data_IF_017173067120
#
_entry.id   IF_017173067120
#
_cell.length_a   1.000
_cell.length_b   1.000
_cell.length_c   1.000
_cell.angle_alpha   90.00
_cell.angle_beta   90.00
_cell.angle_gamma   90.00
#
_symmetry.space_group_name_H-M   'P 1'
#
loop_
_entity.id
_entity.type
_entity.pdbx_description
1 polymer ?
#
# COMPACT_ATOMS: atom_id res chain seq x y z
N UNK A 1 27.42 22.81 22.08
CA UNK A 1 26.01 22.16 22.82
C UNK A 1 27.07 20.41 23.49
N UNK A 2 26.81 20.27 24.63
CA UNK A 2 27.15 19.01 25.09
C UNK A 2 26.55 18.01 24.32
N UNK A 3 27.53 16.82 23.79
CA UNK A 3 27.00 15.82 23.19
C UNK A 3 26.07 14.91 23.96
N UNK A 4 25.84 15.46 25.24
CA UNK A 4 24.69 14.73 25.66
C UNK A 4 23.07 15.33 25.62
N UNK A 5 23.13 16.28 25.22
CA UNK A 5 21.93 17.25 25.54
C UNK A 5 21.62 16.82 23.63
N UNK A 6 22.39 16.77 22.77
CA UNK A 6 22.33 16.50 21.46
C UNK A 6 20.99 14.82 21.34
N UNK A 7 22.08 13.86 21.89
CA UNK A 7 21.73 12.64 21.98
C UNK A 7 20.01 12.03 22.84
N UNK A 8 20.23 12.82 23.91
CA UNK A 8 18.93 12.59 24.49
C UNK A 8 17.35 14.10 24.01
N UNK A 9 18.09 14.69 23.36
CA UNK A 9 17.08 15.20 22.26
C UNK A 9 16.77 14.50 21.19
N UNK A 10 17.71 13.99 20.56
CA UNK A 10 17.10 12.88 19.69
C UNK A 10 16.06 11.96 19.85
N UNK A 11 16.67 10.92 21.36
CA UNK A 11 15.74 9.79 21.94
C UNK A 11 14.64 10.35 22.19
N UNK A 12 14.13 11.77 22.80
CA UNK A 12 13.19 12.36 22.88
C UNK A 12 12.09 12.24 21.76
N UNK A 13 12.60 12.89 20.51
CA UNK A 13 11.87 13.25 19.76
C UNK A 13 11.51 11.65 18.89
N UNK A 14 12.44 10.76 19.08
CA UNK A 14 11.98 8.72 18.58
C UNK A 14 10.48 8.61 19.17
N UNK A 15 10.78 8.83 20.87
CA UNK A 15 10.05 8.59 21.47
C UNK A 15 8.49 8.73 21.33
N UNK A 16 8.54 10.49 21.27
CA UNK A 16 8.11 11.08 20.72
C UNK A 16 7.06 10.84 19.49
N UNK A 17 7.74 10.56 18.68
CA UNK A 17 7.09 9.96 17.42
C UNK A 17 6.71 9.05 17.62
N UNK A 18 6.96 7.93 18.57
CA UNK A 18 6.80 6.44 18.08
C UNK A 18 5.43 6.66 18.96
N UNK A 19 5.20 7.32 19.89
CA UNK A 19 3.81 7.70 21.01
C UNK A 19 2.82 8.30 20.15
N UNK A 20 3.51 9.46 19.22
CA UNK A 20 2.28 9.70 18.41
C UNK A 20 1.91 8.73 17.17
N UNK A 21 2.85 7.91 16.38
CA UNK A 21 2.36 6.86 15.61
C UNK A 21 1.37 6.14 16.30
N UNK A 22 1.57 5.43 17.84
CA UNK A 22 1.06 4.42 18.48
C UNK A 22 -0.75 5.36 18.54
N UNK A 23 -0.60 6.38 18.86
CA UNK A 23 -1.82 7.61 18.65
C UNK A 23 -3.01 7.32 17.62
N UNK A 24 -2.05 7.27 16.61
CA UNK A 24 -2.35 7.26 15.50
C UNK A 24 -3.12 6.28 14.73
N UNK A 25 -2.67 4.79 14.86
CA UNK A 25 -2.58 3.85 14.70
C UNK A 25 -3.87 3.19 15.86
N UNK A 26 -5.10 3.22 15.34
CA UNK A 26 -5.70 2.35 16.29
C UNK A 26 -5.72 1.15 17.01
N UNK A 27 -5.13 0.48 17.80
CA UNK A 27 -4.24 -0.94 18.05
C UNK A 27 -5.36 -1.71 17.98
N UNK A 28 -5.48 -2.66 17.24
CA UNK A 28 -6.48 -4.06 17.13
C UNK A 28 -6.07 -4.63 18.44
N UNK A 29 -7.22 -5.89 18.95
CA UNK A 29 -7.26 -6.18 20.38
C UNK A 29 -5.83 -7.30 20.04
N UNK A 30 -5.67 -7.75 19.45
CA UNK A 30 -4.36 -8.34 19.28
C UNK A 30 -3.17 -7.68 19.27
N UNK A 31 -2.77 -6.40 19.62
CA UNK A 31 -1.61 -5.47 19.29
C UNK A 31 -1.67 -4.97 20.67
N UNK A 32 -2.51 -5.70 21.88
CA UNK A 32 -2.48 -4.69 23.15
C UNK A 32 -1.25 -4.49 23.89
N UNK A 33 -0.43 -5.35 23.39
CA UNK A 33 0.89 -6.07 23.78
C UNK A 33 1.96 -4.24 23.67
N UNK A 34 1.02 -3.63 22.79
CA UNK A 34 2.62 -2.42 22.39
C UNK A 34 1.95 -1.11 23.59
N UNK A 35 0.77 -1.56 24.27
CA UNK A 35 1.02 -0.48 25.40
C UNK A 35 1.70 -1.02 26.81
N UNK A 36 1.94 -1.88 26.74
CA UNK A 36 3.01 -2.08 27.58
C UNK A 36 4.29 -1.93 27.84
N UNK A 37 4.79 -1.71 26.28
CA UNK A 37 6.06 -1.49 25.37
C UNK A 37 6.03 -0.02 25.72
N UNK A 38 5.36 1.02 24.72
CA UNK A 38 5.19 2.29 25.43
C UNK A 38 5.51 2.77 26.65
N UNK A 39 4.88 2.22 27.38
CA UNK A 39 5.19 2.16 29.48
C UNK A 39 6.71 2.03 29.07
N UNK A 40 7.28 1.26 28.70
CA UNK A 40 8.65 0.30 29.12
C UNK A 40 9.55 1.81 28.65
N UNK A 41 9.34 2.06 26.98
CA UNK A 41 9.87 3.26 26.82
C UNK A 41 9.95 4.57 27.50
N UNK A 42 8.86 4.96 27.99
CA UNK A 42 8.72 5.97 28.79
C UNK A 42 9.27 6.04 30.16
N UNK A 43 9.46 5.09 30.75
CA UNK A 43 10.22 4.67 32.06
C UNK A 43 11.35 4.91 31.43
N UNK A 44 12.27 4.30 30.47
CA UNK A 44 13.76 3.96 30.39
C UNK A 44 13.99 5.51 29.94
N UNK A 45 13.42 6.18 29.20
CA UNK A 45 12.95 7.83 28.65
C UNK A 45 13.43 8.53 30.51
N UNK A 46 12.32 8.68 31.16
CA UNK A 46 12.34 9.32 32.37
C UNK A 46 13.43 8.89 33.36
N UNK A 47 13.80 7.57 33.10
CA UNK A 47 15.09 6.86 33.89
C UNK A 47 16.26 7.48 33.51
N UNK A 48 16.78 7.78 32.01
CA UNK A 48 17.59 8.76 31.48
C UNK A 48 17.63 10.00 32.10
N UNK A 49 16.65 10.83 31.87
CA UNK A 49 16.15 12.19 32.49
C UNK A 49 16.69 12.12 34.01
N UNK A 50 16.44 11.72 34.69
CA UNK A 50 16.42 11.94 36.28
C UNK A 50 17.63 12.41 36.67
N UNK A 51 18.05 13.09 37.23
CA UNK A 51 19.16 13.41 38.20
C UNK A 51 20.32 11.65 38.84
N UNK A 52 21.68 12.05 38.89
CA UNK A 52 22.82 11.03 39.16
C UNK A 52 22.37 10.10 40.15
N UNK A 53 21.53 10.16 41.19
CA UNK A 53 21.50 9.12 41.91
C UNK A 53 20.48 7.42 41.35
N UNK A 54 19.64 7.46 40.79
CA UNK A 54 18.68 6.73 40.28
C UNK A 54 19.70 6.17 39.09
N UNK A 55 20.91 6.72 38.29
CA UNK A 55 21.22 6.46 36.73
C UNK A 55 22.31 5.80 37.73
N UNK A 56 22.83 6.14 39.07
CA UNK A 56 23.81 4.60 39.18
C UNK A 56 23.17 3.36 39.47
N UNK A 57 21.98 3.07 40.08
CA UNK A 57 21.08 1.87 40.38
C UNK A 57 20.78 0.95 38.77
N UNK A 58 20.44 2.20 37.68
CA UNK A 58 20.22 1.47 36.78
C UNK A 58 21.57 0.91 35.90
N UNK A 59 22.92 1.66 36.10
CA UNK A 59 24.26 1.78 35.86
C UNK A 59 24.80 0.46 36.39
N UNK A 60 24.39 -0.19 37.55
CA UNK A 60 25.43 -1.49 38.21
C UNK A 60 25.33 -2.63 36.81
N UNK A 61 23.97 -3.26 36.15
CA UNK A 61 23.98 -4.55 35.08
C UNK A 61 24.97 -3.74 34.02
N UNK A 62 25.09 -2.69 33.81
CA UNK A 62 25.92 -2.25 32.80
C UNK A 62 27.25 -2.22 33.39
N UNK A 63 28.12 -1.99 34.34
CA UNK A 63 29.15 -2.09 35.01
C UNK A 63 29.28 -3.09 35.30
N UNK A 64 28.57 -4.22 35.24
CA UNK A 64 28.76 -5.86 35.45
C UNK A 64 29.26 -6.04 34.55
N UNK A 65 28.52 -5.74 32.98
CA UNK A 65 28.29 -6.31 31.67
C UNK A 65 29.73 -5.65 31.09
N UNK A 66 30.80 -4.18 31.46
CA UNK A 66 31.48 -3.95 30.94
C UNK A 66 32.43 -4.26 31.52
N UNK A 67 32.48 -4.91 32.83
CA UNK A 67 33.59 -5.85 33.63
C UNK A 67 33.73 -7.16 32.65
N UNK A 68 32.80 -7.63 31.99
CA UNK A 68 32.95 -8.91 31.11
C UNK A 68 33.18 -8.24 29.71
N UNK A 69 33.94 -8.14 29.16
CA UNK A 69 34.53 -7.35 27.79
C UNK A 69 33.28 -8.15 26.47
N UNK A 70 33.71 -9.38 26.49
CA UNK A 70 33.18 -10.97 25.39
C UNK A 70 31.79 -10.57 25.29
N UNK A 71 31.38 -10.72 26.50
CA UNK A 71 29.61 -10.64 26.87
C UNK A 71 29.09 -8.98 26.68
N UNK A 72 29.94 -8.36 26.63
CA UNK A 72 29.43 -6.70 26.65
C UNK A 72 28.96 -6.93 24.99
N UNK A 73 30.20 -7.00 24.51
CA UNK A 73 30.46 -6.84 22.65
C UNK A 73 29.47 -7.61 21.94
N UNK A 74 29.73 -9.15 22.39
CA UNK A 74 28.72 -9.85 22.03
C UNK A 74 27.21 -9.60 21.93
N UNK A 75 26.66 -8.86 23.08
CA UNK A 75 25.26 -8.46 23.45
C UNK A 75 24.97 -6.90 22.39
N UNK A 76 25.95 -6.68 22.49
CA UNK A 76 26.01 -4.91 21.80
C UNK A 76 25.79 -5.21 20.31
N UNK A 77 26.44 -6.50 19.64
CA UNK A 77 26.37 -6.75 18.25
C UNK A 77 25.32 -7.60 18.16
N UNK A 78 24.67 -8.22 18.88
CA UNK A 78 22.94 -8.74 18.95
C UNK A 78 22.77 -7.73 18.51
N UNK A 79 22.20 -6.96 19.42
CA UNK A 79 21.56 -5.95 19.64
C UNK A 79 21.45 -5.13 18.69
N UNK A 80 22.82 -4.54 17.79
CA UNK A 80 22.52 -3.80 16.92
C UNK A 80 21.83 -4.87 14.96
N UNK A 81 22.43 -6.03 15.60
CA UNK A 81 22.37 -6.97 14.45
C UNK A 81 20.78 -7.27 14.37
N UNK A 82 20.17 -7.26 15.71
CA UNK A 82 18.57 -6.92 15.57
C UNK A 82 17.99 -5.76 15.08
N UNK A 83 18.56 -4.60 15.32
CA UNK A 83 17.97 -3.14 15.03
C UNK A 83 18.27 -3.09 13.20
N UNK A 84 19.40 -3.60 13.24
CA UNK A 84 19.35 -3.54 11.52
C UNK A 84 18.44 -4.45 10.67
N UNK A 85 18.11 -6.06 11.59
CA UNK A 85 17.96 -6.83 10.83
C UNK A 85 15.86 -6.58 10.55
N UNK A 86 15.94 -5.94 11.23
CA UNK A 86 14.47 -4.93 11.29
C UNK A 86 14.14 -4.29 10.23
N UNK A 87 15.21 -3.83 10.12
CA UNK A 87 14.88 -3.31 8.09
C UNK A 87 15.09 -3.96 7.01
N UNK A 88 15.77 -4.86 7.12
CA UNK A 88 16.16 -5.90 5.84
C UNK A 88 14.49 -6.80 6.28
N UNK A 89 14.28 -7.52 6.88
CA UNK A 89 13.44 -8.65 7.68
C UNK A 89 11.79 -7.95 6.75
N UNK A 90 10.94 -7.07 6.84
CA UNK A 90 10.17 -6.76 6.25
C UNK A 90 9.58 -6.92 4.98
N UNK A 91 11.06 -7.26 4.19
CA UNK A 91 11.10 -6.69 2.90
C UNK A 91 10.84 -8.49 1.84
N UNK A 92 10.95 -9.08 2.78
CA UNK A 92 10.53 -10.62 1.84
C UNK A 92 8.89 -11.43 2.36
N UNK A 93 8.40 -11.61 1.67
CA UNK A 93 7.37 -12.52 1.55
C UNK A 93 7.21 -13.63 1.82
N UNK A 94 7.51 -13.68 3.19
CA UNK A 94 7.34 -15.37 4.09
C UNK A 94 5.98 -15.25 4.56
N UNK A 95 5.51 -16.55 4.62
CA UNK A 95 4.17 -17.07 5.21
C UNK A 95 3.86 -16.46 6.87
N UNK A 96 4.54 -15.60 7.04
CA UNK A 96 4.27 -15.23 8.20
C UNK A 96 3.41 -13.91 8.93
N UNK A 97 2.90 -12.88 9.76
CA UNK A 97 2.55 -11.92 10.00
C UNK A 97 3.41 -11.05 10.15
N UNK A 98 3.10 -10.27 8.91
CA UNK A 98 4.57 -9.06 9.02
C UNK A 98 4.31 -8.44 10.29
N UNK A 99 5.54 -7.83 10.55
CA UNK A 99 5.39 -6.81 11.98
C UNK A 99 4.41 -5.38 10.84
N UNK A 100 3.50 -4.94 11.84
CA UNK A 100 2.58 -3.85 11.05
C UNK A 100 3.94 -2.68 11.41
N UNK A 101 3.54 -1.21 10.74
CA UNK A 101 4.66 -0.31 10.78
C UNK A 101 4.68 0.34 12.46
N UNK A 102 3.64 0.19 13.04
CA UNK A 102 3.54 0.61 14.42
C UNK A 102 4.36 -0.25 15.37
N UNK A 103 4.59 -1.69 15.57
CA UNK A 103 5.42 -2.92 15.86
C UNK A 103 6.77 -2.37 15.50
N UNK A 104 7.34 -2.16 14.25
CA UNK A 104 8.67 -2.31 13.48
C UNK A 104 8.89 -0.84 14.45
N UNK A 105 8.08 0.30 14.18
CA UNK A 105 8.79 1.46 14.77
C UNK A 105 9.42 1.61 16.57
N UNK A 106 8.19 0.76 17.26
CA UNK A 106 8.65 0.91 18.52
C UNK A 106 9.36 -0.16 18.82
N UNK A 107 9.73 -1.49 18.11
CA UNK A 107 10.91 -2.71 18.40
C UNK A 107 12.37 -2.06 17.95
N UNK A 108 12.31 -0.98 16.93
CA UNK A 108 13.36 -0.53 16.45
C UNK A 108 13.92 1.11 17.56
N UNK A 109 12.79 1.49 17.73
CA UNK A 109 13.37 2.36 19.22
C UNK A 109 13.41 1.70 20.28
N UNK A 110 13.16 0.81 20.79
CA UNK A 110 13.70 -0.35 21.84
C UNK A 110 14.57 -0.92 21.31
N UNK A 111 14.82 -1.08 20.96
CA UNK A 111 16.70 -1.72 20.21
C UNK A 111 17.59 -0.67 20.30
N UNK A 112 17.37 0.42 19.30
CA UNK A 112 18.36 1.74 19.72
C UNK A 112 18.41 2.61 20.20
N UNK A 113 17.06 2.56 21.29
CA UNK A 113 17.70 3.36 22.61
C UNK A 113 17.92 2.31 23.61
N UNK A 114 18.13 1.42 23.91
CA UNK A 114 18.55 0.07 24.66
C UNK A 114 20.65 0.10 24.25
N UNK A 115 20.69 0.46 22.70
CA UNK A 115 22.08 0.36 22.22
C UNK A 115 22.37 1.17 22.79
N UNK A 116 21.75 2.59 22.86
CA UNK A 116 22.27 4.02 23.52
C UNK A 116 22.71 4.46 24.67
N UNK A 117 21.57 3.65 25.61
CA UNK A 117 21.83 3.30 27.04
C UNK A 117 23.17 3.20 27.39
N UNK A 118 23.08 1.74 26.73
CA UNK A 118 24.34 0.58 26.81
C UNK A 118 25.86 1.09 26.58
N UNK A 119 25.92 1.52 25.09
CA UNK A 119 26.72 2.41 24.80
C UNK A 119 27.65 3.91 25.32
N UNK A 120 26.70 4.67 25.61
CA UNK A 120 26.59 6.06 26.10
C UNK A 120 26.99 6.01 27.84
N UNK A 121 26.27 5.44 28.36
CA UNK A 121 26.66 4.74 30.05
C UNK A 121 28.13 4.26 29.98
N UNK A 122 28.45 3.27 29.33
CA UNK A 122 29.53 2.37 29.57
C UNK A 122 30.46 3.29 29.05
N UNK A 123 30.89 4.47 27.64
CA UNK A 123 32.21 5.12 27.40
C UNK A 123 31.77 6.53 27.32
N UNK A 124 31.00 6.82 28.21
CA UNK A 124 30.59 8.28 28.35
C UNK A 124 32.15 9.17 28.91
N UNK A 125 33.42 8.41 29.58
CA UNK A 125 34.22 9.16 29.49
C UNK A 125 35.43 9.22 28.32
N UNK A 126 35.25 8.23 27.60
CA UNK A 126 35.89 8.10 26.43
C UNK A 126 35.45 8.67 25.47
N UNK A 127 34.03 8.35 25.16
CA UNK A 127 33.18 9.85 24.24
C UNK A 127 33.61 10.87 24.62
N UNK A 128 33.73 11.35 25.72
CA UNK A 128 33.86 12.97 26.16
C UNK A 128 35.36 13.65 25.51
N UNK A 129 36.24 12.52 26.36
CA UNK A 129 37.69 12.71 25.95
C UNK A 129 37.78 12.76 24.20
N UNK A 130 37.53 11.76 23.60
CA UNK A 130 37.39 11.80 21.88
C UNK A 130 36.53 13.36 21.29
N UNK A 131 35.91 13.86 22.03
CA UNK A 131 34.84 14.46 21.64
C UNK A 131 35.76 16.04 22.07
N UNK A 132 36.75 16.01 23.09
CA UNK A 132 37.60 17.27 22.78
C UNK A 132 38.92 16.82 21.98
N UNK A 133 39.22 16.17 21.67
CA UNK A 133 39.88 15.33 20.49
C UNK A 133 39.56 16.08 19.01
N UNK A 134 38.49 15.38 18.54
CA UNK A 134 37.81 15.48 17.35
C UNK A 134 37.82 16.64 17.22
N UNK A 135 36.97 17.62 17.98
CA UNK A 135 36.71 19.05 17.67
C UNK A 135 37.82 20.14 17.25
N UNK A 136 38.68 19.66 17.03
CA UNK A 136 39.95 20.32 16.44
C UNK A 136 40.44 19.63 14.94
N UNK A 137 39.83 18.25 15.05
CA UNK A 137 39.95 17.86 13.55
C UNK A 137 39.27 17.61 12.37
N UNK A 138 39.67 17.72 11.22
CA UNK A 138 38.94 18.08 9.59
C UNK A 138 38.42 16.73 9.57
N UNK A 139 39.03 15.37 10.63
CA UNK A 139 38.10 14.47 10.20
C UNK A 139 36.63 14.38 10.86
N UNK A 140 36.96 15.60 11.87
CA UNK A 140 35.06 16.03 12.53
C UNK A 140 33.75 16.61 11.69
N UNK A 141 34.41 17.16 10.62
CA UNK A 141 33.67 17.41 9.79
C UNK A 141 33.04 16.59 9.12
N UNK A 142 34.09 15.78 8.59
CA UNK A 142 33.33 14.45 7.66
C UNK A 142 32.65 13.18 8.63
N UNK A 143 32.96 13.43 10.06
CA UNK A 143 32.34 12.53 10.65
C UNK A 143 30.77 13.47 11.07
N UNK A 144 30.89 14.23 11.48
CA UNK A 144 29.39 15.42 11.27
C UNK A 144 28.84 15.20 10.30
N UNK A 145 29.07 15.14 8.93
CA UNK A 145 28.34 15.33 7.92
C UNK A 145 27.76 13.94 7.29
N UNK A 146 28.63 12.75 7.74
CA UNK A 146 27.98 11.17 7.13
C UNK A 146 27.07 11.29 8.33
N UNK A 147 27.41 11.44 9.72
CA UNK A 147 26.10 11.51 10.21
C UNK A 147 24.91 12.04 10.57
N UNK A 148 25.03 13.10 9.92
CA UNK A 148 24.00 14.19 9.87
C UNK A 148 22.92 13.27 8.04
N UNK A 149 23.70 13.34 7.18
CA UNK A 149 23.04 12.06 5.90
C UNK A 149 22.61 10.95 6.43
N UNK A 150 22.99 10.43 7.30
CA UNK A 150 22.70 9.19 8.38
C UNK A 150 21.02 9.48 8.73
N UNK A 151 21.25 10.10 9.62
CA UNK A 151 20.10 11.14 10.34
C UNK A 151 18.80 11.32 9.50
N UNK A 152 19.55 12.10 7.93
CA UNK A 152 18.46 12.36 7.21
C UNK A 152 17.60 11.27 6.71
N UNK A 153 18.88 10.08 6.39
CA UNK A 153 18.19 9.33 5.58
C UNK A 153 17.11 8.44 6.29
N UNK A 154 17.63 8.11 7.57
CA UNK A 154 16.34 6.89 8.63
C UNK A 154 15.67 7.87 8.95
N UNK A 155 15.31 9.75 9.05
CA UNK A 155 14.11 10.20 9.26
C UNK A 155 13.36 10.19 8.24
N UNK A 156 14.14 10.01 6.70
CA UNK A 156 12.77 9.73 5.90
C UNK A 156 12.30 8.31 5.34
N UNK A 157 13.45 7.27 5.64
CA UNK A 157 12.63 5.76 5.46
C UNK A 157 11.84 5.43 6.75
N UNK A 158 12.16 6.25 7.93
CA UNK A 158 11.11 6.29 9.20
C UNK A 158 9.78 6.85 8.15
N UNK A 159 9.76 8.17 8.01
CA UNK A 159 8.35 8.84 7.37
C UNK A 159 7.53 8.56 6.39
N UNK A 160 8.12 7.63 5.33
CA UNK A 160 7.73 6.91 3.99
C UNK A 160 7.21 5.75 4.62
N UNK A 161 7.76 4.93 5.81
CA UNK A 161 7.22 3.53 6.59
C UNK A 161 5.55 4.21 7.05
N UNK A 162 5.93 5.10 8.20
CA UNK A 162 4.72 5.33 8.98
C UNK A 162 4.10 6.22 8.87
N UNK A 163 4.68 7.16 8.35
CA UNK A 163 3.07 8.56 7.52
C UNK A 163 2.90 8.41 6.32
N UNK A 164 3.53 7.97 5.27
CA UNK A 164 3.38 7.96 3.85
C UNK A 164 2.90 6.57 3.61
N UNK A 165 2.10 6.25 4.03
CA UNK A 165 1.22 5.03 3.65
C UNK A 165 -0.03 5.29 2.41
N UNK A 166 0.80 5.12 1.19
CA UNK A 166 0.13 5.36 -0.07
C UNK A 166 0.66 4.33 -1.13
N UNK A 167 -0.21 4.44 -2.08
CA UNK A 167 0.59 3.59 -3.46
C UNK A 167 0.49 4.23 -4.34
N UNK A 168 1.47 3.52 -5.38
CA UNK A 168 2.12 4.11 -6.94
C UNK A 168 1.64 3.22 -7.57
N UNK A 169 0.68 2.02 -7.25
CA UNK A 169 0.12 1.42 -8.40
C UNK A 169 0.78 -0.25 -8.96
N UNK A 170 2.01 0.02 -8.48
CA UNK A 170 3.15 -0.61 -9.27
C UNK A 170 3.65 -2.21 -8.13
N UNK A 171 3.14 -3.11 -8.81
CA UNK A 171 3.25 -4.50 -7.88
C UNK A 171 4.60 -4.61 -7.06
N UNK A 172 5.94 -4.31 -7.70
CA UNK A 172 7.33 -4.50 -7.36
C UNK A 172 8.13 -3.44 -6.37
N UNK A 173 6.75 -2.17 -6.22
CA UNK A 173 7.50 -1.28 -5.78
C UNK A 173 7.81 -1.31 -3.99
N UNK A 174 8.09 -0.93 -3.16
CA UNK A 174 8.32 -0.80 -1.60
C UNK A 174 6.82 0.37 -1.16
N UNK A 175 6.53 1.00 -1.89
CA UNK A 175 5.12 1.62 -1.26
C UNK A 175 3.98 0.85 -1.52
N UNK A 176 3.61 0.24 -2.94
CA UNK A 176 2.27 -0.37 -3.86
C UNK A 176 2.58 -1.49 -2.36
N UNK A 177 3.90 -2.55 -1.85
CA UNK A 177 3.81 -3.46 -0.90
C UNK A 177 3.51 -3.17 0.44
N UNK A 178 3.69 -2.16 1.47
CA UNK A 178 3.52 -1.42 1.66
C UNK A 178 1.99 -1.21 2.34
N UNK A 179 1.59 -0.42 1.06
CA UNK A 179 0.00 -0.42 1.13
C UNK A 179 -0.59 -2.02 1.51
N UNK A 180 -0.73 -2.83 0.47
CA UNK A 180 -1.05 -3.96 0.40
C UNK A 180 -1.12 -4.46 1.82
N UNK A 181 0.25 -4.17 2.43
CA UNK A 181 0.50 -5.17 3.84
C UNK A 181 -0.81 -4.25 4.83
N UNK A 182 -0.49 -3.31 4.88
CA UNK A 182 -1.62 -2.53 5.59
C UNK A 182 -3.35 -2.57 5.67
N UNK A 183 -3.62 -2.61 4.06
CA UNK A 183 -4.92 -1.74 3.83
C UNK A 183 -5.25 -2.73 2.51
N UNK A 184 -4.43 -3.68 1.50
CA UNK A 184 -5.19 -4.60 1.11
C UNK A 184 -5.64 -5.88 1.40
N UNK A 185 -4.30 -6.65 2.19
CA UNK A 185 -4.45 -8.28 2.63
C UNK A 185 -5.17 -8.26 3.64
N UNK A 186 -5.04 -7.17 4.96
CA UNK A 186 -5.69 -7.15 5.40
C UNK A 186 -6.88 -7.51 6.15
N UNK A 187 -7.86 -6.93 5.05
CA UNK A 187 -9.41 -6.67 4.89
C UNK A 187 -10.00 -7.62 4.08
N UNK A 188 -9.23 -8.38 3.80
CA UNK A 188 -9.71 -9.53 3.11
C UNK A 188 -10.74 -10.32 4.11
N UNK A 189 -12.15 -10.65 3.76
CA UNK A 189 -12.79 -11.51 4.20
C UNK A 189 -13.03 -12.51 4.63
N UNK A 190 -13.64 -13.80 4.84
CA UNK A 190 -13.35 -14.86 5.13
C UNK A 190 -13.80 -15.77 3.95
N UNK A 191 -14.34 -15.38 2.80
CA UNK A 191 -14.13 -16.01 1.16
C UNK A 191 -12.72 -15.71 0.18
N UNK A 192 -12.15 -14.41 1.42
CA UNK A 192 -10.84 -14.35 0.60
C UNK A 192 -10.63 -13.28 -0.48
N UNK A 193 -11.43 -11.86 -0.19
CA UNK A 193 -11.14 -11.01 -1.19
C UNK A 193 -11.47 -9.87 -0.01
N UNK A 194 -10.89 -8.31 -0.34
CA UNK A 194 -10.94 -7.31 0.29
C UNK A 194 -12.29 -7.22 0.71
N UNK A 195 -12.75 -6.97 1.03
CA UNK A 195 -14.46 -7.41 1.60
C UNK A 195 -15.17 -7.27 2.64
N UNK A 196 -16.33 -6.82 3.36
CA UNK A 196 -16.83 -6.90 4.78
C UNK A 196 -17.71 -8.83 4.05
N UNK A 197 -17.43 -9.08 5.57
CA UNK A 197 -17.97 -10.49 5.22
C UNK A 197 -19.28 -10.38 4.85
N UNK A 198 -19.18 -11.43 3.90
CA UNK A 198 -20.80 -11.46 3.47
C UNK A 198 -22.12 -12.01 4.06
N UNK A 199 -23.19 -11.46 3.83
CA UNK A 199 -24.50 -11.45 4.30
C UNK A 199 -24.93 -12.97 4.20
N UNK A 200 -25.89 -13.96 5.94
CA UNK A 200 -25.76 -14.91 4.91
C UNK A 200 -26.91 -15.44 4.18
N UNK A 201 -27.06 -16.28 3.60
CA UNK A 201 -28.48 -16.27 2.48
C UNK A 201 -29.63 -16.45 2.96
N UNK A 202 -30.24 -15.23 2.22
CA UNK A 202 -31.82 -15.04 2.45
C UNK A 202 -32.15 -15.02 1.27
N UNK A 203 -33.72 -15.42 0.97
CA UNK A 203 -34.09 -15.06 -0.23
C UNK A 203 -34.72 -13.74 -0.66
N UNK A 204 -34.93 -12.83 0.51
CA UNK A 204 -35.56 -11.39 0.93
C UNK A 204 -34.65 -10.54 0.32
N UNK A 205 -33.12 -11.38 0.24
CA UNK A 205 -31.97 -9.73 -0.24
C UNK A 205 -31.67 -10.37 -1.68
N UNK A 206 -31.10 -9.16 -2.22
CA UNK A 206 -30.68 -9.50 -3.52
C UNK A 206 -29.10 -9.28 -3.43
N UNK A 207 -28.33 -9.95 -3.64
CA UNK A 207 -27.04 -10.16 -3.86
C UNK A 207 -26.69 -9.68 -5.17
N UNK A 208 -25.80 -8.83 -5.09
CA UNK A 208 -25.05 -8.13 -6.18
C UNK A 208 -23.45 -8.21 -6.02
N UNK A 209 -23.09 -9.06 -7.12
CA UNK A 209 -21.51 -9.16 -6.95
C UNK A 209 -20.96 -8.52 -8.06
N UNK A 210 -19.82 -7.58 -7.40
CA UNK A 210 -18.78 -6.21 -8.29
C UNK A 210 -17.49 -7.14 -8.58
N UNK A 211 -17.44 -7.28 -9.99
CA UNK A 211 -16.39 -8.13 -10.42
C UNK A 211 -15.06 -7.23 -11.17
N UNK A 212 -14.35 -7.71 -10.73
CA UNK A 212 -12.85 -6.81 -11.56
C UNK A 212 -11.69 -6.86 -11.24
N UNK A 213 -10.77 -5.90 -11.53
CA UNK A 213 -9.14 -5.80 -10.62
C UNK A 213 -8.94 -5.04 -9.99
N UNK A 214 -8.14 -4.33 -9.82
CA UNK A 214 -7.69 -3.65 -8.71
C UNK A 214 -8.79 -2.45 -8.89
N UNK A 215 -9.35 -1.70 -9.61
CA UNK A 215 -10.45 -0.48 -9.68
C UNK A 215 -11.71 -0.96 -8.48
N UNK A 216 -11.97 -2.61 -8.32
CA UNK A 216 -12.87 -3.30 -7.80
C UNK A 216 -12.65 -3.31 -6.32
N UNK A 217 -11.07 -3.97 -6.27
CA UNK A 217 -10.39 -4.25 -4.87
C UNK A 217 -10.65 -2.61 -3.80
N UNK A 218 -10.24 -1.62 -4.79
CA UNK A 218 -10.10 -0.34 -4.51
C UNK A 218 -8.64 -0.21 -4.17
N UNK A 219 -7.85 -0.42 -5.03
CA UNK A 219 -6.32 -0.49 -4.61
C UNK A 219 -6.25 1.36 -4.34
N UNK A 220 -5.42 1.75 -3.31
CA UNK A 220 -4.89 3.17 -3.06
C UNK A 220 -6.15 3.93 -2.01
N UNK A 221 -7.55 2.84 -1.78
CA UNK A 221 -7.79 3.23 -0.85
C UNK A 221 -7.65 2.58 0.82
N UNK A 222 -7.97 3.68 1.43
CA UNK A 222 -6.96 2.82 3.02
C UNK A 222 -8.13 2.16 3.32
N UNK A 223 -9.28 2.86 3.86
CA UNK A 223 -10.46 2.56 4.24
C UNK A 223 -11.49 1.98 3.30
N UNK A 224 -11.72 0.51 3.63
CA UNK A 224 -12.81 -0.46 2.84
C UNK A 224 -13.92 0.45 2.56
N UNK A 225 -14.78 0.87 3.71
CA UNK A 225 -16.28 1.44 3.59
C UNK A 225 -16.13 3.22 2.47
N UNK A 226 -15.03 3.12 1.92
CA UNK A 226 -15.02 4.24 0.61
C UNK A 226 -14.74 3.86 -0.50
N UNK A 227 -14.05 2.65 -0.82
CA UNK A 227 -14.53 1.93 -1.87
C UNK A 227 -15.99 2.16 -2.70
N UNK A 228 -15.44 1.51 -3.84
CA UNK A 228 -17.49 2.20 -4.32
C UNK A 228 -18.20 1.01 -4.50
N UNK A 229 -17.59 -0.32 -4.63
CA UNK A 229 -18.61 -1.29 -3.58
C UNK A 229 -19.37 -1.05 -2.60
N UNK A 230 -18.72 -1.00 -1.40
CA UNK A 230 -19.12 -0.18 -0.13
C UNK A 230 -20.35 0.96 -0.05
N UNK A 231 -19.57 2.23 -1.43
CA UNK A 231 -20.15 2.98 -0.76
C UNK A 231 -22.02 2.80 -1.69
N UNK A 232 -22.10 1.65 -2.97
CA UNK A 232 -23.05 1.28 -3.81
C UNK A 232 -24.12 0.20 -2.36
N UNK A 233 -23.35 -0.71 -2.15
CA UNK A 233 -24.42 -1.18 -0.67
C UNK A 233 -24.69 -0.56 0.23
N UNK A 234 -24.40 0.98 0.50
CA UNK A 234 -24.93 1.61 0.89
C UNK A 234 -26.03 2.47 0.67
N UNK A 235 -25.83 3.13 -0.93
CA UNK A 235 -26.98 3.69 -1.23
C UNK A 235 -28.11 2.92 -1.76
N UNK A 236 -27.77 1.36 -1.75
CA UNK A 236 -29.38 0.52 -2.34
C UNK A 236 -29.48 -0.12 -0.79
N UNK A 237 -28.96 0.07 0.18
CA UNK A 237 -29.55 -0.25 0.95
C UNK A 237 -29.71 -1.44 2.04
N UNK A 238 -30.66 -1.72 2.91
CA UNK A 238 -30.86 -3.18 3.48
C UNK A 238 -31.65 -4.01 2.91
N UNK A 239 -31.92 -4.07 1.53
CA UNK A 239 -32.57 -5.00 0.49
C UNK A 239 -31.73 -6.10 0.00
N UNK A 240 -30.03 -5.06 -0.17
CA UNK A 240 -29.03 -5.96 -0.91
C UNK A 240 -27.77 -6.40 -0.40
N UNK A 241 -27.13 -6.68 -1.00
CA UNK A 241 -26.28 -7.60 -0.21
C UNK A 241 -24.62 -7.57 -1.16
N UNK A 242 -24.11 -6.23 -1.31
CA UNK A 242 -22.56 -6.76 -2.33
C UNK A 242 -21.83 -6.91 -2.15
N UNK A 243 -21.14 -7.81 -2.74
CA UNK A 243 -19.77 -8.85 -2.76
C UNK A 243 -18.84 -8.54 -3.54
N UNK A 244 -17.34 -8.15 -3.03
CA UNK A 244 -16.42 -8.02 -4.09
C UNK A 244 -16.30 -9.18 -4.03
N UNK A 245 -15.72 -9.24 -5.77
CA UNK A 245 -14.79 -10.86 -6.29
C UNK A 245 -13.69 -9.66 -7.00
N UNK A 246 -12.95 -9.51 -7.02
CA UNK A 246 -11.88 -8.86 -7.24
C UNK A 246 -10.27 -8.65 -6.66
N UNK A 247 -9.22 -8.59 -7.46
CA UNK A 247 -7.63 -8.57 -6.71
C UNK A 247 -7.17 -8.04 -8.49
N UNK A 248 -6.01 -7.31 -7.53
CA UNK A 248 -5.00 -6.61 -8.42
C UNK A 248 -4.62 -6.99 -9.93
N UNK A 249 -5.06 -6.83 -11.16
CA UNK A 249 -4.23 -7.60 -11.93
C UNK A 249 -5.08 -8.62 -12.76
N UNK A 250 -5.99 -8.65 -12.57
CA UNK A 250 -7.05 -10.05 -12.56
C UNK A 250 -7.14 -8.84 -14.49
N UNK A 251 -7.32 -10.26 -15.01
CA UNK A 251 -7.89 -9.61 -16.44
C UNK A 251 -9.47 -10.73 -16.56
N UNK A 252 -9.88 -10.19 -17.75
CA UNK A 252 -11.56 -10.79 -17.39
C UNK A 252 -11.81 -12.21 -17.67
N UNK A 253 -10.56 -12.92 -17.76
CA UNK A 253 -10.94 -14.60 -18.14
C UNK A 253 -10.68 -14.93 -16.83
N UNK A 254 -9.77 -14.57 -16.03
CA UNK A 254 -9.26 -14.43 -14.71
C UNK A 254 -10.58 -14.17 -13.68
N UNK A 255 -11.08 -13.05 -14.02
CA UNK A 255 -12.68 -12.67 -13.30
C UNK A 255 -13.85 -13.78 -13.72
N UNK A 256 -14.06 -13.94 -14.64
CA UNK A 256 -14.64 -15.12 -15.00
C UNK A 256 -14.88 -16.41 -14.31
N UNK A 257 -13.62 -17.13 -14.26
CA UNK A 257 -12.94 -17.98 -13.53
C UNK A 257 -13.66 -18.32 -12.23
N UNK A 258 -13.17 -16.66 -11.67
CA UNK A 258 -13.94 -16.31 -10.13
C UNK A 258 -15.20 -16.55 -9.70
N UNK A 259 -15.98 -16.22 -10.59
CA UNK A 259 -17.35 -15.77 -10.64
C UNK A 259 -18.03 -17.17 -10.62
N UNK A 260 -17.81 -17.88 -11.43
CA UNK A 260 -17.86 -19.19 -11.73
C UNK A 260 -17.87 -19.76 -10.19
N UNK A 261 -16.67 -19.66 -9.76
CA UNK A 261 -16.20 -20.57 -8.07
C UNK A 261 -16.62 -19.96 -6.83
N UNK A 262 -17.16 -18.34 -6.98
CA UNK A 262 -17.83 -17.50 -5.81
C UNK A 262 -18.75 -18.40 -5.25
N UNK A 263 -18.56 -18.60 -4.22
CA UNK A 263 -19.65 -19.82 -3.06
C UNK A 263 -20.93 -19.08 -3.19
N UNK A 264 -21.37 -18.08 -3.14
CA UNK A 264 -22.69 -17.12 -3.42
C UNK A 264 -23.40 -17.18 -4.52
N UNK A 265 -24.06 -17.31 -4.61
CA UNK A 265 -25.11 -16.92 -6.04
C UNK A 265 -25.17 -15.42 -5.96
N UNK A 266 -24.86 -14.61 -6.88
CA UNK A 266 -25.80 -13.16 -7.15
C UNK A 266 -26.69 -13.30 -8.25
N UNK A 267 -27.58 -12.37 -7.83
CA UNK A 267 -28.87 -11.98 -8.87
C UNK A 267 -28.44 -11.28 -9.88
N UNK A 268 -27.39 -10.51 -9.34
CA UNK A 268 -26.62 -9.19 -10.30
C UNK A 268 -25.38 -9.36 -9.90
N UNK A 269 -24.37 -9.34 -11.32
CA UNK A 269 -23.67 -8.99 -11.27
C UNK A 269 -23.03 -7.78 -12.04
N UNK A 270 -22.41 -7.01 -11.28
CA UNK A 270 -21.66 -5.38 -12.42
C UNK A 270 -20.37 -6.35 -12.81
N UNK A 271 -19.90 -6.02 -14.02
CA UNK A 271 -17.92 -6.55 -14.44
C UNK A 271 -17.92 -4.64 -14.61
N UNK A 272 -17.32 -4.82 -13.72
CA UNK A 272 -16.32 -3.38 -13.45
C UNK A 272 -15.22 -3.56 -14.53
N UNK A 273 -15.00 -3.06 -15.92
CA UNK A 273 -14.00 -3.43 -16.57
C UNK A 273 -13.24 -2.01 -16.91
N UNK A 274 -12.10 -2.48 -17.01
CA UNK A 274 -10.83 -1.00 -16.94
C UNK A 274 -10.17 -1.67 -18.47
N UNK A 275 -9.36 -0.51 -19.40
CA UNK A 275 -8.63 -0.89 -20.29
C UNK A 275 -7.67 -1.80 -19.85
N UNK A 276 -7.03 -1.84 -18.91
CA UNK A 276 -6.17 -2.71 -18.54
C UNK A 276 -6.00 -4.31 -18.71
N UNK A 277 -7.44 -4.45 -19.02
CA UNK A 277 -8.17 -6.32 -18.78
C UNK A 277 -7.49 -6.71 -20.16
N UNK A 278 -6.91 -5.81 -21.02
CA UNK A 278 -6.50 -6.10 -22.64
C UNK A 278 -4.90 -6.27 -21.86
N UNK A 279 -4.13 -6.31 -21.16
CA UNK A 279 -2.92 -6.09 -20.82
C UNK A 279 -2.12 -7.57 -21.32
N UNK A 280 -2.76 -8.87 -20.68
CA UNK A 280 -1.84 -10.03 -20.87
C UNK A 280 -1.87 -9.90 -22.32
N UNK A 281 -2.38 -9.37 -23.36
CA UNK A 281 -2.05 -9.55 -24.83
C UNK A 281 -1.10 -8.66 -25.12
N UNK A 282 -0.21 -8.20 -24.49
CA UNK A 282 1.36 -7.13 -24.15
C UNK A 282 2.06 -7.99 -23.62
N UNK A 283 1.92 -8.85 -22.97
CA UNK A 283 3.10 -9.28 -21.96
C UNK A 283 4.32 -10.04 -23.00
N UNK A 284 4.13 -10.65 -24.10
CA UNK A 284 5.31 -10.89 -25.03
C UNK A 284 5.00 -10.37 -25.87
N UNK A 285 5.13 -9.22 -25.99
CA UNK A 285 5.46 -7.73 -27.00
C UNK A 285 6.00 -6.94 -26.43
N UNK A 286 6.55 -6.10 -27.64
CA UNK A 286 7.57 -5.06 -27.02
C UNK A 286 6.83 -3.61 -26.94
N UNK A 287 5.54 -4.14 -26.57
CA UNK A 287 4.13 -2.75 -25.47
C UNK A 287 4.42 -3.51 -24.37
N UNK A 288 4.78 -4.06 -24.19
CA UNK A 288 4.45 -5.06 -22.42
C UNK A 288 4.82 -3.80 -21.82
N UNK A 289 3.84 -3.13 -21.01
CA UNK A 289 4.38 -1.89 -19.83
C UNK A 289 5.18 -2.26 -19.06
N UNK A 290 5.62 -3.13 -18.50
CA UNK A 290 6.80 -3.57 -17.57
C UNK A 290 7.73 -2.80 -18.45
N UNK A 291 7.96 -2.98 -19.77
CA UNK A 291 9.54 -2.37 -20.29
C UNK A 291 9.95 -1.58 -20.48
N UNK A 292 8.58 -0.33 -19.63
CA UNK A 292 9.25 1.02 -19.25
C UNK A 292 9.71 1.03 -18.09
N UNK A 293 9.73 0.39 -17.19
CA UNK A 293 10.93 0.30 -16.29
C UNK A 293 12.43 -0.37 -16.56
N UNK A 294 12.90 0.72 -16.14
CA UNK A 294 14.72 0.57 -15.63
C UNK A 294 14.86 0.25 -14.81
N UNK A 295 15.39 -1.27 -14.43
CA UNK A 295 15.58 -1.85 -13.03
C UNK A 295 17.40 -1.71 -13.34
N UNK A 296 17.78 -1.51 -11.67
CA UNK A 296 18.92 -1.66 -11.63
C UNK A 296 19.68 -2.76 -11.66
N UNK A 297 21.11 -2.28 -13.11
CA UNK A 297 21.67 -3.46 -13.40
C UNK A 297 23.05 -3.96 -12.78
N UNK A 298 23.05 -2.84 -11.59
CA UNK A 298 24.02 -3.12 -10.81
C UNK A 298 23.65 -3.98 -9.25
N UNK A 299 23.93 -5.26 -8.88
CA UNK A 299 23.42 -5.96 -7.78
C UNK A 299 23.61 -5.39 -6.08
N UNK A 300 24.11 -4.50 -6.02
CA UNK A 300 24.90 -3.85 -5.20
C UNK A 300 23.82 -2.88 -4.89
N UNK A 301 23.73 -1.95 -6.21
CA UNK A 301 22.51 -0.57 -6.54
C UNK A 301 20.91 -1.62 -6.15
N UNK A 302 20.78 -2.77 -6.84
CA UNK A 302 19.42 -3.26 -7.19
C UNK A 302 19.25 -3.80 -5.14
N UNK A 303 20.03 -4.33 -4.68
CA UNK A 303 19.63 -4.43 -3.22
C UNK A 303 19.58 -3.20 -2.28
N UNK A 304 20.58 -2.59 -2.70
CA UNK A 304 19.79 -1.00 -1.88
C UNK A 304 18.86 -0.75 -2.08
N UNK A 305 18.67 -0.50 -3.07
CA UNK A 305 16.91 0.37 -4.00
C UNK A 305 15.70 -0.84 -3.46
N UNK A 306 16.06 -2.19 -3.29
CA UNK A 306 14.79 -2.80 -2.99
C UNK A 306 15.13 -3.28 -1.51
N UNK A 307 15.95 -2.83 -0.71
CA UNK A 307 16.01 -3.03 1.17
C UNK A 307 15.69 -1.43 1.70
N UNK A 308 15.55 -0.62 1.25
CA UNK A 308 15.42 0.25 1.59
C UNK A 308 14.19 1.03 0.68
N UNK A 309 12.99 1.75 1.67
CA UNK A 309 12.16 2.48 1.13
C UNK A 309 12.40 3.50 0.58
N UNK A 310 13.33 4.42 1.42
CA UNK A 310 13.30 6.07 0.65
C UNK A 310 14.18 6.24 -0.57
N UNK A 311 15.20 5.04 -0.86
CA UNK A 311 16.15 4.31 -2.46
C UNK A 311 14.75 4.18 -3.14
N UNK A 312 13.91 2.93 -2.66
CA UNK A 312 13.21 2.62 -3.60
C UNK A 312 12.00 3.55 -4.11
N UNK A 313 11.75 4.69 -3.44
CA UNK A 313 10.52 5.64 -3.61
C UNK A 313 10.93 6.51 -4.61
N UNK A 314 12.71 6.91 -4.05
CA UNK A 314 13.43 8.04 -5.14
C UNK A 314 13.71 7.32 -6.32
N UNK A 315 14.07 6.09 -6.70
CA UNK A 315 14.32 5.57 -7.84
C UNK A 315 12.91 5.45 -8.72
N UNK A 316 12.04 4.76 -7.74
CA UNK A 316 11.36 4.26 -8.66
C UNK A 316 9.91 5.34 -8.95
N UNK A 317 9.56 6.31 -7.89
CA UNK A 317 8.39 7.42 -8.16
C UNK A 317 8.99 8.42 -8.65
N UNK A 318 10.09 9.01 -8.16
CA UNK A 318 10.58 9.82 -8.31
C UNK A 318 11.45 10.49 -9.49
N UNK A 319 12.26 9.56 -9.88
CA UNK A 319 13.46 9.06 -11.00
C UNK A 319 12.41 8.78 -12.34
N UNK A 320 11.82 7.75 -12.11
CA UNK A 320 11.56 7.60 -13.14
C UNK A 320 9.83 7.84 -13.67
N UNK A 321 9.54 8.32 -12.53
CA UNK A 321 7.98 9.16 -13.43
C UNK A 321 8.49 10.49 -13.68
N UNK A 322 9.72 11.34 -13.21
CA UNK A 322 10.40 12.14 -13.98
C UNK A 322 10.98 12.31 -15.30
N UNK A 323 10.97 10.68 -15.71
CA UNK A 323 11.29 10.88 -17.46
C UNK A 323 9.56 10.43 -18.04
N UNK A 324 9.44 11.63 -18.94
CA UNK A 324 8.31 11.79 -19.19
C UNK A 324 7.40 11.20 -20.28
N UNK A 325 8.76 9.75 -20.50
CA UNK A 325 7.33 9.03 -21.74
C UNK A 325 6.84 7.78 -21.38
N UNK A 326 7.09 7.85 -20.21
CA UNK A 326 6.41 6.39 -18.81
C UNK A 326 4.46 6.41 -19.18
N UNK A 327 4.23 7.52 -18.79
CA UNK A 327 2.39 7.53 -18.52
C UNK A 327 1.77 7.67 -19.56
N UNK A 328 2.56 8.66 -20.73
CA UNK A 328 2.07 8.71 -21.96
C UNK A 328 2.02 7.75 -22.80
N UNK A 329 3.02 6.77 -22.90
CA UNK A 329 3.51 5.13 -23.54
C UNK A 329 1.91 4.38 -22.82
N UNK A 330 1.92 4.27 -21.44
CA UNK A 330 1.27 3.32 -21.05
C UNK A 330 -0.49 3.28 -21.34
N UNK A 331 -1.11 4.76 -21.27
CA UNK A 331 -2.62 5.09 -21.35
C UNK A 331 -2.30 4.68 -23.15
N UNK A 332 -1.62 5.25 -24.25
CA UNK A 332 -1.47 5.28 -25.21
C UNK A 332 -1.73 3.52 -25.85
N UNK A 333 -0.51 2.69 -24.96
CA UNK A 333 -0.36 1.21 -25.46
C UNK A 333 -2.27 0.53 -24.87
N UNK A 334 -2.36 0.89 -23.89
CA UNK A 334 -4.09 0.51 -23.57
C UNK A 334 -4.62 1.09 -24.79
N UNK A 335 -4.91 2.13 -24.92
CA UNK A 335 -6.02 2.75 -26.34
C UNK A 335 -5.75 1.76 -27.38
N UNK A 336 -4.32 1.84 -27.84
CA UNK A 336 -4.00 1.18 -29.05
C UNK A 336 -4.25 -0.04 -29.11
N UNK A 337 -4.30 -1.02 -28.30
CA UNK A 337 -4.71 -2.30 -28.27
C UNK A 337 -6.03 -2.81 -28.12
N UNK A 338 -7.03 -1.58 -27.79
CA UNK A 338 -8.55 -1.70 -28.25
C UNK A 338 -8.92 -1.31 -29.69
N UNK A 339 -8.17 -0.63 -30.19
CA UNK A 339 -7.95 -0.18 -31.56
C UNK A 339 -8.01 -1.28 -32.75
N UNK A 340 -6.99 -2.49 -32.23
CA UNK A 340 -5.91 -3.71 -32.79
C UNK A 340 -8.12 -4.21 -33.21
N UNK A 341 -7.89 -4.23 -34.31
CA UNK A 341 -8.88 -5.68 -34.64
C UNK A 341 -8.68 -7.33 -34.14
N UNK A 342 -7.47 -7.32 -34.26
CA UNK A 342 -7.04 -9.13 -34.09
C UNK A 342 -6.84 -8.96 -32.51
N UNK A 343 -6.19 -8.33 -31.99
CA UNK A 343 -6.50 -8.29 -30.56
C UNK A 343 -7.51 -8.02 -29.85
N UNK A 344 -8.66 -7.20 -30.44
CA UNK A 344 -9.86 -6.96 -29.63
C UNK A 344 -10.74 -7.98 -30.56
N UNK A 345 -10.60 -9.15 -31.15
CA UNK A 345 -10.92 -10.27 -31.01
C UNK A 345 -10.76 -11.30 -30.13
N UNK A 346 -10.11 -11.19 -29.28
CA UNK A 346 -9.82 -12.08 -28.56
C UNK A 346 -10.60 -11.42 -27.28
N UNK A 347 -10.10 -10.72 -27.17
CA UNK A 347 -10.77 -10.46 -25.76
C UNK A 347 -12.64 -10.06 -25.84
N UNK A 348 -12.85 -9.98 -26.86
CA UNK A 348 -14.71 -10.02 -27.52
C UNK A 348 -14.84 -11.15 -27.21
N UNK A 349 -14.33 -12.36 -27.38
CA UNK A 349 -14.27 -13.65 -26.72
C UNK A 349 -14.12 -14.17 -25.72
N UNK A 350 -13.57 -12.92 -24.72
CA UNK A 350 -13.49 -13.67 -23.06
C UNK A 350 -14.77 -12.77 -22.70
N UNK A 351 -14.81 -11.53 -23.30
CA UNK A 351 -16.06 -10.74 -23.04
C UNK A 351 -17.41 -11.48 -23.20
N UNK A 352 -17.57 -12.22 -24.34
CA UNK A 352 -18.82 -13.00 -24.93
C UNK A 352 -18.72 -14.36 -23.61
N UNK A 353 -17.88 -14.93 -23.61
CA UNK A 353 -17.69 -16.06 -22.73
C UNK A 353 -18.46 -15.45 -21.18
N UNK A 354 -18.24 -14.37 -20.58
CA UNK A 354 -18.78 -14.37 -19.43
C UNK A 354 -20.22 -13.63 -19.69
N UNK A 355 -20.83 -13.07 -20.86
CA UNK A 355 -21.98 -12.72 -21.50
C UNK A 355 -22.82 -14.05 -21.64
N UNK A 356 -22.51 -14.88 -21.97
CA UNK A 356 -23.25 -16.49 -22.19
C UNK A 356 -23.24 -17.00 -20.85
N UNK A 357 -22.27 -16.91 -19.91
CA UNK A 357 -22.26 -17.73 -18.70
C UNK A 357 -23.43 -16.97 -17.41
N UNK A 358 -23.24 -15.29 -17.88
CA UNK A 358 -24.81 -14.55 -17.20
C UNK A 358 -25.43 -14.57 -17.77
N UNK A 359 -26.02 -15.14 -19.19
CA UNK A 359 -27.55 -15.77 -19.36
C UNK A 359 -27.30 -17.20 -19.08
N UNK A 360 -26.67 -17.91 -19.40
CA UNK A 360 -27.26 -19.29 -18.46
C UNK A 360 -27.33 -19.55 -17.47
N UNK A 361 -26.93 -18.93 -16.69
CA UNK A 361 -27.32 -18.87 -15.28
C UNK A 361 -28.47 -17.60 -14.63
N UNK A 362 -28.68 -17.11 -15.75
CA UNK A 362 -30.08 -15.95 -15.39
C UNK A 362 -29.30 -15.21 -14.34
N UNK A 363 -28.66 -14.56 -14.75
CA UNK A 363 -27.77 -13.63 -13.96
C UNK A 363 -28.26 -12.19 -14.55
N UNK A 364 -27.98 -11.65 -14.21
CA UNK A 364 -28.56 -10.00 -14.87
C UNK A 364 -27.15 -9.29 -14.58
N UNK A 365 -26.55 -9.34 -15.91
CA UNK A 365 -25.09 -8.63 -16.00
C UNK A 365 -25.69 -6.90 -16.62
N UNK A 366 -24.27 -5.91 -15.42
CA UNK A 366 -24.25 -4.78 -15.65
C UNK A 366 -22.82 -4.59 -16.17
N UNK A 367 -22.59 -3.81 -17.31
CA UNK A 367 -20.90 -3.57 -17.69
C UNK A 367 -20.47 -2.04 -17.15
N UNK A 368 -19.66 -2.16 -15.96
CA UNK A 368 -19.79 -0.93 -15.57
C UNK A 368 -18.09 -0.55 -15.82
N UNK A 369 -18.21 0.59 -17.45
CA UNK A 369 -16.61 0.39 -18.27
C UNK A 369 -16.04 2.00 -17.31
N UNK A 370 -14.40 1.87 -17.29
CA UNK A 370 -14.01 2.59 -16.93
C UNK A 370 -12.71 3.46 -18.09
N UNK A 371 -12.85 4.67 -18.25
CA UNK A 371 -11.96 5.44 -19.28
C UNK A 371 -10.59 5.55 -18.73
N UNK A 372 -9.55 5.85 -19.02
CA UNK A 372 -8.67 6.13 -18.58
C UNK A 372 -8.45 7.44 -18.14
N UNK A 373 -8.36 7.52 -16.46
CA UNK A 373 -8.71 8.88 -15.73
C UNK A 373 -7.41 9.42 -16.23
N UNK A 374 -6.68 9.49 -15.97
CA UNK A 374 -5.54 10.68 -17.11
C UNK A 374 -5.69 10.85 -18.19
N UNK A 375 -6.49 10.67 -19.12
CA UNK A 375 -6.90 10.86 -20.42
C UNK A 375 -8.32 10.45 -21.01
N UNK A 376 -9.09 10.89 -20.19
CA UNK A 376 -10.46 10.61 -20.46
C UNK A 376 -10.76 10.89 -21.66
N UNK A 377 -10.33 11.73 -22.31
CA UNK A 377 -11.05 11.71 -24.00
C UNK A 377 -10.51 10.84 -24.98
N UNK A 378 -9.19 11.11 -24.84
CA UNK A 378 -8.15 9.75 -25.69
C UNK A 378 -8.94 8.57 -25.43
N UNK A 379 -9.46 8.08 -24.14
CA UNK A 379 -9.77 6.52 -24.20
C UNK A 379 -11.09 6.77 -24.57
N UNK A 380 -11.92 7.27 -24.44
CA UNK A 380 -13.40 7.59 -25.42
C UNK A 380 -13.28 6.49 -26.43
N UNK A 381 -12.50 6.36 -27.40
CA UNK A 381 -12.80 5.48 -28.61
C UNK A 381 -12.77 4.19 -28.10
N UNK A 382 -11.71 3.58 -27.19
CA UNK A 382 -11.86 2.27 -26.52
C UNK A 382 -12.93 1.71 -25.57
N UNK A 383 -13.51 2.71 -24.75
CA UNK A 383 -14.52 2.72 -23.91
C UNK A 383 -15.53 2.52 -24.42
N UNK A 384 -16.07 3.20 -25.82
CA UNK A 384 -17.32 2.89 -26.77
C UNK A 384 -17.23 1.78 -27.76
N UNK A 385 -16.23 1.29 -27.68
CA UNK A 385 -15.85 0.01 -28.31
C UNK A 385 -16.19 -0.82 -27.32
N UNK A 386 -16.17 -1.15 -26.22
CA UNK A 386 -16.21 -1.79 -25.16
C UNK A 386 -17.78 -2.00 -24.62
N UNK A 387 -18.25 -0.83 -24.73
CA UNK A 387 -19.80 -0.72 -24.37
C UNK A 387 -20.48 -1.19 -25.78
N UNK A 388 -19.81 -0.57 -26.91
CA UNK A 388 -20.73 -1.30 -27.81
C UNK A 388 -21.08 -2.81 -28.04
N UNK A 389 -19.70 -3.14 -27.77
CA UNK A 389 -19.96 -4.87 -27.49
C UNK A 389 -20.63 -5.51 -26.90
N UNK A 390 -21.04 -4.63 -25.35
CA UNK A 390 -22.02 -5.04 -24.20
C UNK A 390 -23.48 -5.05 -24.70
N UNK A 391 -23.57 -3.68 -25.26
CA UNK A 391 -24.77 -3.32 -26.18
C UNK A 391 -25.25 -4.26 -27.04
N UNK A 392 -24.28 -4.62 -27.36
CA UNK A 392 -24.90 -5.58 -28.70
C UNK A 392 -25.22 -6.91 -28.25
N UNK A 393 -24.96 -7.14 -27.23
CA UNK A 393 -25.09 -8.59 -25.99
C UNK A 393 -26.60 -8.40 -25.33
N UNK A 394 -27.12 -7.24 -25.28
CA UNK A 394 -28.03 -6.57 -24.72
C UNK A 394 -28.00 -6.51 -23.26
N UNK A 395 -26.64 -6.43 -23.01
CA UNK A 395 -26.23 -6.13 -21.68
C UNK A 395 -25.92 -4.75 -21.23
N UNK A 396 -26.58 -4.12 -20.55
CA UNK A 396 -26.74 -2.99 -19.30
C UNK A 396 -25.59 -2.34 -19.35
N UNK A 397 -25.13 -1.02 -20.05
CA UNK A 397 -23.64 -0.29 -19.47
C UNK A 397 -23.63 0.72 -19.30
N UNK A 398 -23.02 1.16 -17.93
CA UNK A 398 -22.37 1.95 -17.24
C UNK A 398 -21.32 2.69 -17.80
N UNK A 399 -21.21 3.69 -18.91
CA UNK A 399 -19.46 4.32 -19.26
C UNK A 399 -19.59 5.56 -18.49
N UNK A 400 -18.43 5.44 -17.72
CA UNK A 400 -18.38 6.74 -16.68
C UNK A 400 -17.21 7.86 -17.42
N UNK A 401 -16.92 7.31 -18.65
CA UNK A 401 -16.70 8.81 -19.58
C UNK A 401 -17.53 9.82 -19.57
N UNK A 402 -18.61 10.14 -19.39
CA UNK A 402 -19.36 11.51 -19.60
C UNK A 402 -19.53 11.69 -18.13
N UNK A 403 -19.58 10.85 -17.15
CA UNK A 403 -19.47 11.48 -15.50
C UNK A 403 -18.37 11.93 -14.81
N UNK A 404 -17.47 11.39 -15.40
CA UNK A 404 -16.06 11.94 -15.39
C UNK A 404 -15.34 13.22 -16.30
N UNK A 405 -16.08 13.36 -17.25
CA UNK A 405 -15.30 14.45 -17.94
C UNK A 405 -15.73 16.04 -17.24
N UNK A 406 -14.88 16.43 -17.77
CA UNK A 406 -14.59 17.54 -17.20
C UNK A 406 -13.85 17.98 -15.33
N UNK A 407 -13.94 16.75 -15.26
CA UNK A 407 -12.88 16.95 -13.77
C UNK A 407 -11.73 16.88 -14.04
N UNK A 408 -11.11 17.18 -12.84
CA UNK A 408 -9.49 17.28 -12.94
C UNK A 408 -8.79 15.82 -12.87
N UNK A 409 -7.92 15.68 -13.38
CA UNK A 409 -6.93 14.72 -13.10
C UNK A 409 -7.27 14.35 -11.60
N UNK A 410 -6.53 15.58 -11.13
CA UNK A 410 -6.20 15.11 -9.66
C UNK A 410 -7.50 14.85 -8.60
N UNK A 411 -8.42 14.96 -9.14
CA UNK A 411 -9.99 14.79 -7.92
C UNK A 411 -10.64 13.34 -8.73
N UNK A 412 -9.58 12.72 -9.84
CA UNK A 412 -10.42 11.10 -9.96
C UNK A 412 -9.08 10.30 -9.58
N UNK A 413 -8.22 10.35 -9.36
CA UNK A 413 -6.63 9.14 -9.18
C UNK A 413 -6.74 9.91 -7.71
N UNK A 414 -6.20 8.21 -6.86
CA UNK A 414 -5.64 8.29 -5.74
C UNK A 414 -4.48 9.50 -5.50
N UNK A 415 -3.57 9.23 -6.51
CA UNK A 415 -2.02 10.60 -6.29
C UNK A 415 -1.50 10.28 -7.34
N UNK A 416 -0.82 11.85 -7.80
CA UNK A 416 0.09 11.74 -9.33
C UNK A 416 0.77 10.52 -9.49
N UNK A 417 1.06 9.47 -8.87
CA UNK A 417 2.13 8.26 -8.94
C UNK A 417 1.22 7.18 -9.36
N UNK A 418 -0.25 7.05 -8.69
CA UNK A 418 -1.39 6.15 -9.21
C UNK A 418 -2.56 6.48 -9.41
N UNK A 419 -2.77 6.27 -11.00
CA UNK A 419 -3.86 6.38 -11.38
C UNK A 419 -5.23 5.80 -11.46
N UNK A 420 -5.38 4.89 -10.22
CA UNK A 420 -6.53 4.40 -9.21
C UNK A 420 -7.53 5.25 -9.12
N UNK A 421 -8.96 4.78 -9.57
CA UNK A 421 -9.81 5.49 -8.84
C UNK A 421 -9.82 6.22 -7.32
N UNK A 422 -9.89 7.94 -7.26
CA UNK A 422 -9.93 8.38 -5.94
C UNK A 422 -11.48 7.87 -5.37
N UNK A 423 -11.70 8.31 -3.99
CA UNK A 423 -12.66 8.04 -3.40
C UNK A 423 -13.98 8.90 -4.03
N UNK A 424 -13.49 9.78 -4.47
CA UNK A 424 -14.63 10.76 -5.52
C UNK A 424 -15.22 9.71 -6.72
N UNK A 425 -14.03 9.36 -7.46
CA UNK A 425 -14.53 8.71 -8.86
C UNK A 425 -15.29 7.44 -8.36
N UNK A 426 -14.87 6.64 -7.47
CA UNK A 426 -15.59 6.10 -7.05
C UNK A 426 -16.84 6.07 -6.35
N UNK A 427 -16.98 7.50 -5.71
CA UNK A 427 -18.58 7.78 -5.36
C UNK A 427 -19.28 7.90 -6.71
N UNK A 428 -19.12 8.56 -7.67
CA UNK A 428 -19.53 8.64 -8.88
C UNK A 428 -20.13 7.83 -9.35
N UNK A 429 -19.20 6.43 -9.90
CA UNK A 429 -19.24 5.15 -10.32
C UNK A 429 -20.48 4.21 -9.10
N UNK A 430 -20.23 4.73 -8.04
CA UNK A 430 -21.92 4.18 -7.02
C UNK A 430 -23.29 4.26 -7.49
N UNK A 431 -23.08 5.64 -7.49
CA UNK A 431 -24.45 7.05 -7.72
C UNK A 431 -24.96 6.28 -8.75
N UNK A 432 -23.87 6.05 -10.34
CA UNK A 432 -24.31 5.32 -11.49
C UNK A 432 -24.87 4.03 -11.35
N UNK A 433 -24.26 3.37 -10.34
CA UNK A 433 -24.63 1.72 -10.24
C UNK A 433 -25.96 1.84 -9.71
N UNK A 434 -25.98 2.53 -8.46
CA UNK A 434 -27.08 2.73 -7.91
C UNK A 434 -28.49 2.83 -8.67
N UNK A 435 -28.18 4.14 -9.61
CA UNK A 435 -29.36 4.07 -10.58
C UNK A 435 -29.76 3.22 -11.43
N UNK A 436 -28.59 2.64 -11.98
CA UNK A 436 -28.93 1.58 -12.97
C UNK A 436 -29.52 0.35 -12.20
N UNK A 437 -29.18 0.31 -11.16
CA UNK A 437 -29.64 -1.29 -10.40
C UNK A 437 -31.30 -1.02 -10.30
N UNK A 438 -31.76 0.11 -9.68
CA UNK A 438 -32.96 0.82 -8.56
C UNK A 438 -33.75 1.11 -9.65
N UNK A 439 -33.32 1.42 -10.88
CA UNK A 439 -34.59 2.04 -12.04
C UNK A 439 -35.30 0.94 -12.44
N UNK A 440 -34.30 0.22 -12.91
CA UNK A 440 -35.14 -1.50 -13.83
C UNK A 440 -36.00 -2.03 -12.28
N UNK A 441 -35.81 -2.16 -11.13
CA UNK A 441 -36.92 -2.63 -9.85
C UNK A 441 -38.03 -2.33 -9.95
N UNK A 442 -38.41 -0.91 -10.45
CA UNK A 442 -39.57 -0.16 -11.23
C UNK A 442 -40.30 -0.67 -12.12
N UNK A 443 -39.50 -0.86 -12.92
CA UNK A 443 -40.96 -1.38 -14.19
C UNK A 443 -41.26 -3.16 -14.21
N UNK A 444 -42.72 -2.83 -14.25
CA UNK A 444 -43.44 -4.30 -13.73
C UNK A 444 -42.64 -5.35 -14.23
#
# INVERSE_FOLDING_TARGET
MPMNRFFTGLWLLLVLGATFAATQAQPTPEEGWMIPLVIVLWIVTAAALIPSRLRRLVGVPIHWLRAHPILYWLMLLVYIGGGLALWIVPYQPTNGHPLSPVEFVYIDAALWGFIYLIAYDAHEPELRAMGSKLGKSKLTGVMVTLTTLLLIFFAGEAYLRIFYITTDGYGFTSMNYWWYRNYGWNQNNSVGFRDHEPLPDDPALTRVAVVGDSFVMGHGINNLDDTFPQKLEKMLGAGYDVNVIAESGWDTDVELYNIQKYPLKPKIVVLSYYLNDMDYLLRDTDRNPDNNFIFPKNPAAAWFIQTFFLPNYIYYDVVQFTSSARSTNFSNDLISVHMDDALWSQQAQHLFEITDWAQKSNVRLIALIWPELAAIDVSTPATKRVGDFFRSQNVEVVDMSDTLRGKTTGELIVNRFDTHPSIEAGELAAEQLDAAITQKDQTP
#
